data_IF_545716243706
#
_entry.id   IF_545716243706
#
_cell.length_a   1.000
_cell.length_b   1.000
_cell.length_c   1.000
_cell.angle_alpha   90.00
_cell.angle_beta   90.00
_cell.angle_gamma   90.00
#
_symmetry.space_group_name_H-M   'P 1'
#
loop_
_entity.id
_entity.type
_entity.pdbx_description
1 polymer ?
#
# COMPACT_ATOMS: atom_id res chain seq x y z
N UNK A 1 -11.80 7.69 15.58
CA UNK A 1 -11.73 6.39 14.65
C UNK A 1 -10.30 6.07 14.08
N UNK A 2 -9.99 4.87 14.68
CA UNK A 2 -8.39 5.03 14.11
C UNK A 2 -8.51 4.09 13.17
N UNK A 3 -7.63 4.83 12.10
CA UNK A 3 -7.59 4.31 10.50
C UNK A 3 -6.14 3.32 10.58
N UNK A 4 -6.53 2.35 9.83
CA UNK A 4 -5.17 1.51 9.62
C UNK A 4 -4.15 2.29 8.75
N UNK A 5 -2.62 1.76 9.21
CA UNK A 5 -1.27 2.24 8.37
C UNK A 5 -0.69 0.91 8.07
N UNK A 6 0.03 1.30 6.95
CA UNK A 6 0.65 0.29 6.49
C UNK A 6 2.32 0.96 6.56
N UNK A 7 3.01 0.83 7.57
CA UNK A 7 4.47 0.85 7.56
C UNK A 7 6.02 0.55 7.31
N UNK A 8 6.87 0.39 6.83
CA UNK A 8 8.03 -0.11 6.19
C UNK A 8 9.10 0.55 6.30
N UNK A 9 9.85 -0.76 7.00
CA UNK A 9 11.54 -0.21 7.68
C UNK A 9 12.01 -0.27 5.95
N UNK A 10 12.17 0.53 5.35
CA UNK A 10 13.35 1.15 4.49
C UNK A 10 14.82 0.15 4.35
N UNK A 11 15.28 0.14 5.67
CA UNK A 11 16.31 -0.49 5.68
C UNK A 11 16.59 -1.75 5.61
N UNK A 12 15.09 -2.47 5.69
CA UNK A 12 15.52 -4.10 5.84
C UNK A 12 14.80 -4.94 4.70
N UNK A 13 14.39 -4.15 3.28
CA UNK A 13 13.49 -4.59 2.41
C UNK A 13 14.92 -4.81 0.99
N UNK A 14 14.49 -6.33 1.17
CA UNK A 14 15.46 -6.83 0.13
C UNK A 14 15.55 -6.53 -1.57
N UNK A 15 13.94 -6.47 -1.38
CA UNK A 15 12.80 -6.28 -2.87
C UNK A 15 12.79 -7.17 -3.49
N UNK A 16 12.19 -8.55 -2.51
CA UNK A 16 11.97 -10.18 -3.23
C UNK A 16 10.78 -10.11 -3.37
N UNK A 17 10.16 -8.94 -3.91
CA UNK A 17 8.53 -9.29 -4.34
C UNK A 17 7.43 -10.05 -3.91
N UNK A 18 8.05 -10.60 -2.84
CA UNK A 18 7.05 -11.63 -1.69
C UNK A 18 5.28 -10.78 -1.93
N UNK A 19 5.31 -9.75 -1.22
CA UNK A 19 4.37 -8.70 -1.11
C UNK A 19 3.78 -8.68 -2.32
N UNK A 20 4.37 -7.93 -3.30
CA UNK A 20 3.96 -8.25 -5.27
C UNK A 20 3.09 -9.53 -5.70
N UNK A 21 3.77 -10.39 -5.30
CA UNK A 21 3.04 -11.88 -5.88
C UNK A 21 1.89 -12.25 -4.72
N UNK A 22 2.07 -12.09 -3.68
CA UNK A 22 0.74 -12.63 -3.15
C UNK A 22 -0.24 -11.33 -3.11
N UNK A 23 -0.17 -10.76 -3.35
CA UNK A 23 -1.12 -9.23 -2.73
C UNK A 23 -1.86 -9.92 -4.69
N UNK A 24 -1.43 -10.45 -5.50
CA UNK A 24 -1.48 -10.83 -6.86
C UNK A 24 -2.39 -12.19 -6.97
N UNK A 25 -1.56 -13.39 -6.02
CA UNK A 25 -2.35 -14.61 -5.71
C UNK A 25 -3.48 -14.48 -4.85
N UNK A 26 -3.51 -13.69 -3.91
CA UNK A 26 -4.33 -13.82 -2.99
C UNK A 26 -6.57 -13.16 -3.84
N UNK A 27 -5.64 -11.84 -4.89
CA UNK A 27 -7.23 -11.72 -5.13
C UNK A 27 -7.10 -11.84 -6.52
N UNK A 28 -6.43 -13.30 -7.20
CA UNK A 28 -6.44 -13.63 -8.51
C UNK A 28 -6.50 -12.94 -9.58
N UNK A 29 -5.55 -12.22 -9.64
CA UNK A 29 -4.95 -11.16 -10.48
C UNK A 29 -4.61 -12.14 -12.25
N UNK A 30 -5.08 -11.48 -13.36
CA UNK A 30 -3.88 -11.70 -14.44
C UNK A 30 -2.74 -10.96 -14.49
N UNK A 31 -1.66 -11.49 -15.50
CA UNK A 31 -0.49 -10.45 -15.49
C UNK A 31 -1.30 -9.23 -16.29
N UNK A 32 -0.51 -8.50 -15.66
CA UNK A 32 -1.00 -6.76 -15.52
C UNK A 32 -1.12 -6.03 -14.54
N UNK A 33 -2.10 -6.18 -13.73
CA UNK A 33 -2.90 -5.79 -12.73
C UNK A 33 -1.85 -5.70 -11.96
N UNK A 34 -1.05 -4.60 -11.13
CA UNK A 34 -0.16 -4.59 -9.30
C UNK A 34 -0.95 -3.82 -8.72
N UNK A 35 -2.13 -4.24 -7.71
CA UNK A 35 -2.30 -3.25 -6.62
C UNK A 35 -1.34 -3.39 -5.51
N UNK A 36 -0.32 -3.33 -5.71
CA UNK A 36 0.71 -3.05 -4.72
C UNK A 36 2.00 -3.43 -5.75
N UNK A 37 3.28 -2.08 -5.54
CA UNK A 37 4.63 -2.46 -6.36
C UNK A 37 5.10 -1.99 -5.33
N UNK A 38 7.16 -2.79 -6.18
CA UNK A 38 8.21 -2.23 -5.45
C UNK A 38 8.47 -1.27 -6.08
N UNK A 39 8.72 0.02 -5.83
CA UNK A 39 9.51 0.92 -6.54
C UNK A 39 11.06 1.28 -5.99
N UNK A 40 11.67 1.03 -7.28
CA UNK A 40 13.10 1.01 -6.89
C UNK A 40 13.94 2.78 -7.25
N UNK A 41 14.96 3.06 -6.24
CA UNK A 41 15.11 4.15 -5.72
C UNK A 41 16.58 4.44 -6.13
N UNK A 42 17.19 4.49 -7.01
CA UNK A 42 18.47 4.19 -7.57
C UNK A 42 18.89 3.13 -8.51
N UNK A 43 20.03 2.75 -9.06
CA UNK A 43 21.20 2.64 -7.76
C UNK A 43 22.02 3.78 -7.83
N UNK A 44 22.47 4.71 -6.56
CA UNK A 44 23.54 5.54 -6.56
C UNK A 44 24.48 5.58 -6.01
N UNK A 45 26.11 6.20 -6.15
CA UNK A 45 27.16 5.86 -5.67
C UNK A 45 27.00 6.59 -4.19
N UNK A 46 27.18 5.57 -3.01
CA UNK A 46 27.05 6.94 -1.76
C UNK A 46 28.79 6.10 -0.99
N UNK A 47 29.31 6.74 -0.78
CA UNK A 47 30.67 6.27 -0.50
C UNK A 47 31.22 5.00 -1.32
N UNK A 48 31.68 5.61 -2.47
CA UNK A 48 31.98 4.34 -3.15
C UNK A 48 31.39 3.32 -3.36
N UNK A 49 30.04 3.03 -3.30
CA UNK A 49 28.98 1.85 -2.94
C UNK A 49 27.97 2.13 -3.49
N UNK A 50 27.48 1.47 -4.87
CA UNK A 50 26.53 1.40 -5.24
C UNK A 50 25.28 1.30 -4.12
N UNK A 51 24.05 2.10 -4.05
CA UNK A 51 23.12 2.01 -2.89
C UNK A 51 21.86 2.07 -3.89
N UNK A 52 20.73 1.55 -3.15
CA UNK A 52 19.58 1.41 -3.74
C UNK A 52 18.17 1.11 -2.59
N UNK A 53 17.56 2.06 -2.66
CA UNK A 53 16.43 1.74 -1.96
C UNK A 53 14.85 1.36 -2.23
N UNK A 54 14.55 0.52 -1.74
CA UNK A 54 12.81 -0.33 -2.07
C UNK A 54 11.94 0.29 -1.49
N UNK A 55 11.15 1.26 -1.95
CA UNK A 55 9.94 1.57 -1.46
C UNK A 55 8.12 0.78 -1.93
N UNK A 56 7.82 -0.15 -0.88
CA UNK A 56 6.54 -0.83 -1.48
C UNK A 56 5.34 0.16 -1.24
N UNK A 57 4.23 -0.17 -2.21
CA UNK A 57 3.47 1.10 -2.69
C UNK A 57 2.46 0.25 -2.98
N UNK A 58 1.87 0.26 -1.61
CA UNK A 58 0.17 -0.29 -1.81
C UNK A 58 -0.49 1.49 -2.47
N UNK A 59 -1.65 1.09 -2.20
CA UNK A 59 -2.68 2.11 -1.66
C UNK A 59 -2.93 2.77 -0.30
N UNK A 60 -2.48 3.93 -0.29
CA UNK A 60 -2.66 4.84 0.52
C UNK A 60 -4.09 5.14 1.59
N UNK A 61 -5.02 4.80 1.49
CA UNK A 61 -6.46 4.64 2.02
C UNK A 61 -6.84 6.36 2.32
N UNK A 62 -6.59 6.83 1.70
CA UNK A 62 -6.42 8.34 2.00
C UNK A 62 -7.53 9.06 2.99
N UNK A 63 -7.41 10.03 3.75
CA UNK A 63 -8.75 10.55 4.37
C UNK A 63 -9.69 11.08 3.14
N UNK A 64 -9.29 11.99 2.53
CA UNK A 64 -10.48 12.23 1.50
C UNK A 64 -9.97 11.59 0.21
N UNK A 65 -10.35 10.52 0.23
CA UNK A 65 -10.00 9.64 -1.23
C UNK A 65 -10.69 10.11 -2.83
N UNK A 66 -9.50 10.51 -3.68
CA UNK A 66 -10.27 11.85 -4.92
C UNK A 66 -10.96 10.49 -5.59
N UNK A 67 -10.49 9.42 -5.65
CA UNK A 67 -11.03 7.81 -6.30
C UNK A 67 -12.64 7.49 -6.17
N UNK A 68 -12.32 7.95 -4.53
CA UNK A 68 -14.17 7.58 -4.01
C UNK A 68 -14.98 8.92 -4.98
N UNK A 69 -14.54 10.41 -4.64
CA UNK A 69 -15.03 11.21 -5.10
C UNK A 69 -15.81 11.50 -6.48
N UNK A 70 -14.84 11.08 -7.12
CA UNK A 70 -14.94 10.88 -8.59
C UNK A 70 -16.13 9.34 -9.35
N UNK A 71 -16.00 8.60 -8.64
CA UNK A 71 -16.97 7.29 -9.17
C UNK A 71 -18.81 7.26 -8.67
N UNK A 72 -18.71 7.29 -10.21
CA UNK A 72 -20.09 7.77 -10.89
C UNK A 72 -21.14 7.14 -10.80
N UNK A 73 -20.71 5.83 -9.88
CA UNK A 73 -21.49 4.32 -9.49
C UNK A 73 -21.69 3.96 -8.35
N UNK A 74 -20.88 5.10 -7.55
CA UNK A 74 -20.34 5.07 -6.15
C UNK A 74 -19.58 3.09 -5.45
N UNK A 75 -19.35 2.66 -6.46
CA UNK A 75 -18.13 1.37 -6.70
C UNK A 75 -17.45 1.87 -6.13
N UNK A 76 -16.19 2.29 -6.41
CA UNK A 76 -15.43 2.93 -4.89
C UNK A 76 -15.80 3.98 -3.72
N UNK A 77 -15.47 3.11 -2.89
CA UNK A 77 -16.30 3.11 -1.32
C UNK A 77 -15.26 3.24 -0.04
N UNK A 78 -15.03 4.10 0.90
CA UNK A 78 -14.36 4.03 1.73
C UNK A 78 -15.21 3.40 3.22
N UNK A 79 -15.12 2.39 3.80
CA UNK A 79 -15.16 2.04 5.15
C UNK A 79 -15.18 3.15 6.09
N UNK A 80 -16.75 3.70 6.68
CA UNK A 80 -16.55 4.59 8.29
C UNK A 80 -15.72 3.75 8.94
N UNK A 81 -16.10 2.71 9.49
CA UNK A 81 -15.51 2.33 10.65
C UNK A 81 -14.01 2.15 10.72
N UNK A 82 -13.36 2.13 9.40
CA UNK A 82 -11.54 1.59 9.85
C UNK A 82 -10.66 2.48 8.34
N UNK A 83 -11.49 3.75 7.68
CA UNK A 83 -11.25 4.38 6.90
C UNK A 83 -10.58 3.15 5.40
N UNK A 84 -11.19 1.91 5.23
CA UNK A 84 -10.14 1.54 4.28
C UNK A 84 -11.40 1.36 2.80
N UNK A 85 -10.24 1.95 1.98
CA UNK A 85 -10.95 2.09 0.54
C UNK A 85 -10.72 1.14 -0.87
N UNK A 86 -12.32 0.99 -0.66
CA UNK A 86 -11.97 -0.50 -1.87
C UNK A 86 -13.11 -0.23 -2.86
N UNK A 87 -13.00 -0.88 -3.24
CA UNK A 87 -13.79 -1.39 -4.79
C UNK A 87 -14.94 -2.36 -4.76
N UNK A 88 -16.34 -2.25 -4.59
CA UNK A 88 -17.50 -2.76 -4.87
C UNK A 88 -17.49 -3.31 -6.72
N UNK A 89 -17.06 -4.42 -7.02
CA UNK A 89 -17.01 -4.99 -8.10
C UNK A 89 -18.31 -4.87 -8.93
N UNK A 90 -19.15 -5.49 -8.01
CA UNK A 90 -20.47 -5.43 -8.94
C UNK A 90 -21.10 -4.28 -9.46
N UNK A 91 -20.70 -3.00 -8.82
CA UNK A 91 -21.13 -1.96 -8.98
C UNK A 91 -19.99 -1.21 -10.04
N UNK A 92 -18.70 -2.03 -9.91
CA UNK A 92 -18.09 -0.85 -11.06
C UNK A 92 -18.32 -1.17 -12.46
N UNK A 93 -18.70 -0.53 -13.42
CA UNK A 93 -18.35 0.14 -14.75
C UNK A 93 -17.73 0.06 -15.64
N UNK A 94 -16.10 -0.02 -15.14
CA UNK A 94 -14.97 -0.02 -15.78
C UNK A 94 -14.82 1.38 -16.51
N UNK A 95 -15.01 2.86 -16.26
CA UNK A 95 -14.94 3.78 -16.45
C UNK A 95 -13.76 4.33 -16.33
N UNK A 96 -12.77 4.11 -15.44
CA UNK A 96 -11.39 4.04 -15.20
C UNK A 96 -11.29 5.56 -14.57
N UNK A 97 -12.43 6.67 -14.15
CA UNK A 97 -11.95 7.88 -13.71
C UNK A 97 -11.55 8.15 -12.27
N UNK A 98 -11.14 6.50 -11.59
CA UNK A 98 -10.70 6.55 -10.15
C UNK A 98 -9.12 6.08 -10.20
N UNK A 99 -8.66 5.69 -11.58
CA UNK A 99 -7.11 6.22 -12.38
C UNK A 99 -6.57 7.30 -12.19
N UNK A 100 -7.08 7.94 -13.51
CA UNK A 100 -6.81 9.10 -13.62
C UNK A 100 -6.92 9.89 -12.14
N UNK A 101 -8.16 9.98 -11.23
CA UNK A 101 -8.12 10.76 -10.07
C UNK A 101 -6.86 10.70 -9.08
N UNK A 102 -5.99 9.40 -8.93
CA UNK A 102 -5.27 9.01 -7.86
C UNK A 102 -3.95 9.34 -8.30
N UNK A 103 -3.55 10.15 -7.77
CA UNK A 103 -1.95 10.71 -8.14
C UNK A 103 -0.75 9.56 -7.81
N UNK A 104 -1.33 8.62 -7.44
CA UNK A 104 -0.23 7.55 -6.65
C UNK A 104 -0.51 5.97 -7.74
N UNK A 105 -1.52 6.44 -8.53
CA UNK A 105 -2.27 5.49 -9.55
C UNK A 105 -2.19 3.71 -8.80
N UNK A 106 -2.74 3.50 -7.21
CA UNK A 106 -3.18 2.94 -6.81
C UNK A 106 -4.32 1.35 -7.72
N UNK A 107 -5.51 2.43 -8.12
CA UNK A 107 -6.31 1.23 -8.46
C UNK A 107 -5.69 1.06 -10.27
N UNK A 108 -5.69 -0.10 -10.91
CA UNK A 108 -5.16 -0.81 -11.51
C UNK A 108 -6.55 -1.16 -12.42
N UNK A 109 -6.25 -1.73 -14.07
CA UNK A 109 -7.33 -2.10 -14.42
C UNK A 109 -7.05 -3.48 -14.92
N UNK A 110 -8.29 -4.51 -14.47
CA UNK A 110 -8.24 -5.72 -14.56
C UNK A 110 -8.74 -6.42 -16.20
N UNK A 111 -7.96 -6.21 -17.43
CA UNK A 111 -8.56 -6.84 -18.42
C UNK A 111 -9.23 -7.82 -18.71
N UNK A 112 -9.49 -8.92 -17.42
CA UNK A 112 -9.99 -9.76 -17.89
C UNK A 112 -11.81 -9.82 -17.12
N UNK A 113 -11.86 -8.93 -16.12
CA UNK A 113 -13.24 -8.55 -15.97
C UNK A 113 -13.50 -7.41 -15.72
N UNK A 114 -13.03 -6.63 -17.39
CA UNK A 114 -12.97 -4.83 -17.38
C UNK A 114 -13.97 -4.02 -16.70
N UNK A 115 -13.09 -4.42 -14.81
CA UNK A 115 -13.02 -3.95 -13.75
C UNK A 115 -12.09 -3.21 -13.21
N UNK A 116 -11.95 -2.17 -12.24
CA UNK A 116 -10.45 -1.54 -11.62
C UNK A 116 -10.87 -2.78 -10.20
N UNK A 117 -9.52 -2.63 -10.39
CA UNK A 117 -8.87 -3.28 -8.82
C UNK A 117 -7.87 -2.51 -7.89
N UNK A 118 -7.59 -2.64 -6.91
CA UNK A 118 -7.05 -1.93 -5.97
C UNK A 118 -6.57 -2.78 -4.67
N UNK A 119 -5.73 -1.92 -3.92
CA UNK A 119 -5.30 -2.74 -2.65
C UNK A 119 -6.46 -1.86 -1.62
N UNK A 120 -6.72 -3.12 -1.04
CA UNK A 120 -8.27 -3.06 -0.25
C UNK A 120 -7.61 -3.18 1.49
N UNK A 121 -6.07 -3.30 1.89
CA UNK A 121 -5.85 -3.88 3.15
C UNK A 121 -5.88 -5.42 3.18
N UNK A 122 -6.39 -5.88 2.54
CA UNK A 122 -7.24 -6.85 2.05
C UNK A 122 -8.38 -7.38 3.36
N UNK A 123 -9.27 -6.88 2.98
CA UNK A 123 -10.64 -6.06 4.44
C UNK A 123 -10.83 -7.43 4.81
N UNK A 124 -11.10 -8.48 3.62
CA UNK A 124 -11.67 -9.71 4.50
C UNK A 124 -10.99 -10.78 5.26
N UNK A 125 -9.85 -10.71 4.87
CA UNK A 125 -8.47 -11.11 6.00
C UNK A 125 -9.01 -9.90 7.58
N UNK A 126 -8.70 -8.78 7.65
CA UNK A 126 -8.76 -8.23 8.63
C UNK A 126 -10.22 -8.29 9.67
N UNK A 127 -11.57 -8.52 8.26
CA UNK A 127 -13.03 -9.06 9.01
C UNK A 127 -12.40 -10.25 9.82
N UNK A 128 -11.42 -11.09 9.82
CA UNK A 128 -11.44 -12.43 10.25
C UNK A 128 -9.90 -12.60 11.26
N UNK A 129 -10.00 -11.01 11.83
CA UNK A 129 -8.70 -10.90 12.48
C UNK A 129 -7.26 -11.01 12.28
N UNK A 130 -7.29 -11.12 10.69
CA UNK A 130 -6.00 -12.23 10.30
C UNK A 130 -5.20 -10.14 9.70
N UNK A 131 -3.91 -10.12 9.52
CA UNK A 131 -3.33 -9.23 8.65
C UNK A 131 -2.94 -9.26 7.49
N UNK A 132 -2.94 -8.36 6.45
CA UNK A 132 -2.90 -8.25 5.08
C UNK A 132 -1.80 -9.06 5.11
N UNK A 133 -2.09 -9.85 4.00
CA UNK A 133 -1.53 -10.70 2.94
C UNK A 133 0.02 -10.46 2.83
N UNK A 134 0.06 -9.59 2.20
CA UNK A 134 1.69 -9.14 1.99
C UNK A 134 2.09 -8.89 3.41
N UNK A 135 2.06 -8.48 4.64
CA UNK A 135 2.45 -8.62 5.93
C UNK A 135 3.23 -9.75 6.31
N UNK A 136 2.42 -10.55 6.07
CA UNK A 136 2.18 -12.22 7.11
C UNK A 136 3.06 -12.50 5.98
N UNK A 137 3.61 -12.58 5.03
CA UNK A 137 4.80 -12.90 4.13
C UNK A 137 5.92 -12.31 3.43
N UNK A 138 6.25 -11.04 4.15
CA UNK A 138 7.44 -9.94 4.02
C UNK A 138 8.89 -11.09 5.49
N UNK A 139 9.45 -11.62 3.82
CA UNK A 139 10.93 -12.28 4.59
C UNK A 139 11.22 -11.63 5.43
N UNK A 140 11.75 -10.70 5.18
CA UNK A 140 12.05 -9.87 6.18
C UNK A 140 11.90 -8.46 7.20
N UNK A 141 10.40 -8.99 7.48
CA UNK A 141 9.75 -8.53 8.17
C UNK A 141 9.87 -7.24 8.33
N UNK A 142 9.88 -6.63 7.35
CA UNK A 142 9.74 -4.79 6.97
C UNK A 142 8.57 -4.14 6.75
N UNK A 143 7.72 -4.77 6.87
CA UNK A 143 6.16 -4.66 6.74
C UNK A 143 5.51 -4.68 8.08
N UNK A 144 4.81 -3.15 8.62
CA UNK A 144 4.16 -3.32 9.81
C UNK A 144 2.70 -2.69 9.15
N UNK A 145 1.56 -3.68 9.77
CA UNK A 145 0.46 -2.89 9.88
C UNK A 145 -0.65 -2.84 11.28
N UNK A 146 -0.99 -1.85 11.61
CA UNK A 146 -1.86 -1.98 12.44
C UNK A 146 -2.16 -0.52 12.33
N UNK A 147 -3.37 -0.01 13.53
CA UNK A 147 -3.62 1.39 14.10
C UNK A 147 -2.64 2.08 14.45
N UNK A 148 -2.64 3.45 14.40
CA UNK A 148 -1.58 4.38 14.64
C UNK A 148 -0.82 4.41 16.04
N UNK A 149 -2.22 4.17 17.01
CA UNK A 149 -1.77 3.88 18.21
C UNK A 149 -1.66 2.74 18.93
N UNK A 150 -1.86 1.55 17.92
CA UNK A 150 -1.06 0.50 18.11
C UNK A 150 0.14 0.03 18.19
N UNK A 151 0.41 0.65 17.19
CA UNK A 151 1.86 0.53 16.21
C UNK A 151 2.90 0.44 17.69
N UNK A 152 3.69 -1.11 17.08
CA UNK A 152 4.67 -0.80 18.05
C UNK A 152 5.50 -0.11 18.47
N UNK A 153 6.22 0.46 19.63
CA UNK A 153 6.98 1.68 20.27
C UNK A 153 8.17 1.28 19.30
N UNK A 154 8.24 0.32 19.30
CA UNK A 154 9.74 0.48 18.58
C UNK A 154 10.35 0.96 17.09
N UNK A 155 8.85 0.71 16.41
CA UNK A 155 8.40 1.58 14.77
C UNK A 155 8.56 3.27 15.32
N UNK A 156 7.68 3.74 16.22
CA UNK A 156 8.31 5.23 16.64
C UNK A 156 9.53 5.52 16.87
N UNK A 157 10.22 4.41 17.89
CA UNK A 157 11.53 5.11 17.99
C UNK A 157 12.52 5.15 17.07
N UNK A 158 12.26 3.62 15.78
CA UNK A 158 13.10 4.11 15.03
C UNK A 158 13.11 5.21 13.98
N UNK A 159 11.85 5.36 14.12
CA UNK A 159 10.58 6.90 13.18
C UNK A 159 11.69 7.91 13.60
N UNK A 160 11.89 8.60 14.82
CA UNK A 160 12.33 9.48 15.57
C UNK A 160 13.78 9.38 15.55
N UNK A 161 14.59 8.56 15.55
CA UNK A 161 15.70 8.35 15.13
C UNK A 161 16.08 8.85 13.47
N UNK A 162 15.39 7.62 12.48
CA UNK A 162 15.66 8.62 11.02
C UNK A 162 15.52 10.22 10.86
N UNK A 163 14.27 10.55 11.75
CA UNK A 163 14.11 12.13 11.43
C UNK A 163 14.94 12.52 12.48
N UNK A 164 15.63 12.83 13.70
CA UNK A 164 16.47 13.06 14.49
C UNK A 164 17.73 12.91 13.23
N UNK A 165 17.96 12.32 12.64
CA UNK A 165 19.75 12.45 12.05
C UNK A 165 19.44 13.25 11.04
N UNK A 166 18.16 13.60 10.61
CA UNK A 166 17.90 14.68 9.18
C UNK A 166 17.76 15.80 9.93
N UNK A 167 17.75 15.98 11.08
CA UNK A 167 17.25 17.23 11.95
C UNK A 167 18.66 17.78 12.40
N UNK A 168 19.65 16.97 12.63
CA UNK A 168 20.95 17.57 13.19
C UNK A 168 21.92 17.36 11.87
N UNK A 169 21.37 17.10 10.42
CA UNK A 169 22.45 17.49 9.59
C UNK A 169 22.10 19.05 8.68
N UNK A 170 20.86 19.65 9.20
CA UNK A 170 20.53 20.71 8.83
C UNK A 170 21.37 21.71 9.52
N UNK A 171 22.30 22.75 8.42
CA UNK A 171 23.31 23.11 8.89
C UNK A 171 22.78 24.75 9.26
#
# INVERSE_FOLDING_TARGET
MSQYYLYQDLSKCIACYSCVIQCKSIKQLPVGPKPSEIVTIGPRMIDQRPRAAYVFMPCFHCDNPWCVAVCPTGAMQKRPEDGIVFVDADRCVGCRLCMNACPWGAPQWNPETGKVVKCDFCKDRLDQGLKPACVTVCTTQCLFFGRIDEMPEEIREKFKESIGAKVVEVP
#
